data_IF_321196592407
#
_entry.id   IF_321196592407
#
_cell.length_a   1.000
_cell.length_b   1.000
_cell.length_c   1.000
_cell.angle_alpha   90.00
_cell.angle_beta   90.00
_cell.angle_gamma   90.00
#
_symmetry.space_group_name_H-M   'P 1'
#
loop_
_entity.id
_entity.type
_entity.pdbx_description
1 polymer ?
#
# COMPACT_ATOMS: atom_id res chain seq x y z
N UNK A 1 10.23 18.04 -1.28
CA UNK A 1 9.23 16.70 -1.11
C UNK A 1 9.98 15.60 -0.57
N UNK A 2 9.44 15.58 0.94
CA UNK A 2 10.24 14.73 1.71
C UNK A 2 9.57 13.07 1.40
N UNK A 3 10.99 11.94 0.93
CA UNK A 3 10.15 10.34 0.71
C UNK A 3 9.97 10.48 2.45
N UNK A 4 8.40 9.94 2.76
CA UNK A 4 8.58 9.64 4.01
C UNK A 4 8.25 7.74 4.04
N UNK A 5 9.06 7.35 3.99
CA UNK A 5 9.00 5.76 4.47
C UNK A 5 10.58 5.19 3.77
N UNK A 6 11.21 3.85 4.32
CA UNK A 6 11.87 3.27 3.87
C UNK A 6 12.03 2.67 2.12
N UNK A 7 11.84 3.43 1.52
CA UNK A 7 11.65 3.74 -0.17
C UNK A 7 13.16 3.77 -0.50
N UNK A 8 13.50 2.43 -1.61
CA UNK A 8 14.53 2.77 -3.00
C UNK A 8 14.17 4.35 -2.91
N UNK A 9 15.35 4.92 -3.18
CA UNK A 9 16.02 6.26 -3.92
C UNK A 9 16.92 6.51 -4.78
N UNK A 10 16.31 6.86 -6.19
CA UNK A 10 17.57 7.12 -7.74
C UNK A 10 19.24 7.33 -6.79
N UNK A 11 18.99 8.16 -5.55
CA UNK A 11 20.48 8.01 -4.92
C UNK A 11 21.01 6.63 -4.22
N UNK A 12 20.46 5.39 -4.35
CA UNK A 12 20.73 4.59 -3.55
C UNK A 12 21.09 3.83 -4.41
N UNK A 13 21.11 3.56 -5.62
CA UNK A 13 21.48 3.30 -7.14
C UNK A 13 22.93 3.70 -8.09
N UNK A 14 24.16 3.26 -7.50
CA UNK A 14 25.35 4.13 -8.02
C UNK A 14 25.61 3.44 -9.18
N UNK A 15 24.67 2.51 -10.34
CA UNK A 15 24.86 2.06 -11.38
C UNK A 15 24.03 2.36 -12.17
N UNK A 16 23.25 3.44 -12.07
CA UNK A 16 22.05 3.97 -13.42
C UNK A 16 22.90 3.84 -15.03
N UNK A 17 22.74 3.26 -15.97
CA UNK A 17 22.74 3.99 -16.88
C UNK A 17 22.79 5.15 -17.47
N UNK A 18 23.66 5.92 -18.11
CA UNK A 18 23.96 6.69 -19.06
C UNK A 18 22.74 7.69 -19.64
N UNK A 19 22.08 8.80 -19.73
CA UNK A 19 20.62 8.78 -20.40
C UNK A 19 19.27 8.51 -19.73
N UNK A 20 19.55 7.74 -18.85
CA UNK A 20 18.29 7.97 -17.60
C UNK A 20 17.70 9.19 -17.27
N UNK A 21 16.54 9.48 -17.42
CA UNK A 21 15.84 10.70 -16.46
C UNK A 21 15.31 10.36 -15.35
N UNK A 22 14.48 11.66 -14.25
CA UNK A 22 14.05 10.97 -13.36
C UNK A 22 12.74 9.92 -13.18
N UNK A 23 11.28 9.96 -14.55
CA UNK A 23 11.18 9.04 -14.86
C UNK A 23 10.95 7.90 -14.88
N UNK A 24 12.68 7.74 -16.18
CA UNK A 24 12.90 6.22 -16.01
C UNK A 24 13.60 5.22 -14.75
N UNK A 25 14.01 6.38 -13.91
CA UNK A 25 14.71 5.64 -12.48
C UNK A 25 13.38 5.47 -11.78
N UNK A 26 12.62 6.16 -11.48
CA UNK A 26 11.14 6.03 -10.96
C UNK A 26 10.58 4.59 -11.43
N UNK A 27 10.11 4.56 -13.15
CA UNK A 27 9.65 3.23 -13.50
C UNK A 27 10.41 1.89 -13.22
N UNK A 28 12.09 2.04 -12.84
CA UNK A 28 12.54 1.20 -12.51
C UNK A 28 12.55 0.62 -11.20
N UNK A 29 12.47 1.74 -10.28
CA UNK A 29 12.40 1.81 -8.54
C UNK A 29 10.86 0.88 -8.46
N UNK A 30 9.79 1.62 -8.92
CA UNK A 30 8.63 1.10 -9.05
C UNK A 30 8.32 -0.47 -9.22
N UNK A 31 9.07 -0.63 -10.10
CA UNK A 31 9.31 -2.55 -10.63
C UNK A 31 9.69 -3.33 -9.73
N UNK A 32 11.23 -2.69 -9.35
CA UNK A 32 11.56 -3.71 -8.53
C UNK A 32 10.85 -3.85 -6.81
N UNK A 33 10.22 -2.75 -6.10
CA UNK A 33 9.70 -2.80 -5.72
C UNK A 33 8.22 -3.50 -5.28
N UNK A 34 7.46 -3.67 -6.67
CA UNK A 34 6.30 -4.77 -7.27
C UNK A 34 6.80 -6.33 -6.75
N UNK A 35 8.06 -6.48 -7.65
CA UNK A 35 8.99 -7.73 -7.44
C UNK A 35 8.77 -8.05 -6.21
N UNK A 36 9.45 -7.30 -5.58
CA UNK A 36 9.96 -7.40 -4.09
C UNK A 36 9.09 -7.63 -2.93
N UNK A 37 7.71 -6.88 -3.16
CA UNK A 37 6.01 -7.32 -2.71
C UNK A 37 5.48 -8.71 -3.21
N UNK A 38 5.96 -9.23 -4.47
CA UNK A 38 5.57 -10.22 -4.72
C UNK A 38 6.40 -11.34 -4.27
N UNK A 39 7.50 -11.50 -4.05
CA UNK A 39 8.62 -12.35 -3.67
C UNK A 39 8.05 -12.53 -2.17
N UNK A 40 7.99 -11.29 -1.08
CA UNK A 40 8.53 -11.30 0.37
C UNK A 40 6.84 -11.17 0.78
N UNK A 41 5.90 -11.45 0.12
CA UNK A 41 4.54 -11.03 0.48
C UNK A 41 4.12 -9.98 1.45
N UNK A 42 4.92 -8.64 1.42
CA UNK A 42 5.30 -7.91 2.17
C UNK A 42 4.54 -6.76 1.21
N UNK A 43 3.83 -5.43 1.43
CA UNK A 43 3.43 -4.47 0.95
C UNK A 43 4.55 -3.15 1.38
N UNK A 44 5.85 -2.65 0.21
CA UNK A 44 6.33 -1.47 0.39
C UNK A 44 5.33 -0.15 -0.08
N UNK A 45 4.27 -0.50 -0.51
CA UNK A 45 3.48 0.42 -0.75
C UNK A 45 2.02 0.28 0.27
N UNK A 46 1.47 1.78 0.85
CA UNK A 46 0.61 1.74 1.51
C UNK A 46 -0.37 1.43 0.21
N UNK A 47 -1.43 0.64 -0.07
CA UNK A 47 -2.66 0.32 -0.99
C UNK A 47 -3.72 0.74 0.10
N UNK A 48 -4.99 1.45 -0.10
CA UNK A 48 -6.14 1.41 0.14
C UNK A 48 -6.98 0.72 -0.44
N UNK A 49 -7.72 -0.28 -0.03
CA UNK A 49 -8.99 -0.79 -0.28
C UNK A 49 -10.26 -0.58 0.05
N UNK A 50 -11.07 -0.95 -0.32
CA UNK A 50 -12.42 -1.03 0.28
C UNK A 50 -13.09 -2.41 -0.13
N UNK A 51 -13.26 -2.63 1.23
CA UNK A 51 -14.24 -3.82 1.62
C UNK A 51 -15.69 -3.92 1.94
N UNK A 52 -16.28 -4.28 0.81
CA UNK A 52 -18.13 -3.97 1.12
C UNK A 52 -18.59 -5.48 1.92
N UNK A 53 -18.69 -5.33 3.14
CA UNK A 53 -19.67 -6.61 3.64
C UNK A 53 -20.84 -6.36 4.14
N UNK A 54 -21.76 -7.28 3.28
CA UNK A 54 -23.04 -7.24 4.12
C UNK A 54 -23.40 -8.03 5.79
N UNK A 55 -23.79 -7.59 6.79
CA UNK A 55 -24.39 -8.09 7.69
C UNK A 55 -24.52 -9.92 7.72
N UNK A 56 -23.70 -10.21 8.92
CA UNK A 56 -23.63 -11.70 8.95
C UNK A 56 -24.54 -12.16 10.21
N UNK A 57 -25.33 -11.76 10.50
CA UNK A 57 -26.20 -11.41 11.91
C UNK A 57 -26.07 -11.95 12.68
N UNK A 58 -24.61 -11.66 13.20
CA UNK A 58 -23.64 -11.87 14.59
C UNK A 58 -23.26 -10.17 15.04
N UNK A 59 -22.71 -10.67 16.03
CA UNK A 59 -21.85 -9.28 16.90
C UNK A 59 -20.86 -9.25 16.47
N UNK A 60 -20.36 -9.99 15.97
CA UNK A 60 -18.72 -9.47 15.23
C UNK A 60 -18.54 -9.90 13.42
N UNK A 61 -18.33 -9.48 13.35
CA UNK A 61 -18.04 -8.75 11.72
C UNK A 61 -16.46 -9.42 11.61
N UNK A 62 -16.10 -10.64 10.98
CA UNK A 62 -14.75 -11.01 10.41
C UNK A 62 -14.31 -10.55 9.17
N UNK A 63 -13.29 -9.08 9.38
CA UNK A 63 -13.22 -8.52 7.69
C UNK A 63 -12.09 -9.40 7.16
N UNK A 64 -12.16 -10.46 6.17
CA UNK A 64 -11.50 -11.14 5.23
C UNK A 64 -10.44 -9.99 4.70
N UNK A 65 -9.45 -9.55 5.32
CA UNK A 65 -8.37 -8.65 5.46
C UNK A 65 -7.60 -9.41 4.48
N UNK A 66 -7.05 -8.92 3.07
CA UNK A 66 -6.49 -10.03 1.80
C UNK A 66 -4.65 -10.02 2.71
N UNK A 67 -4.26 -8.78 3.41
CA UNK A 67 -2.94 -8.70 4.15
C UNK A 67 -2.70 -7.44 5.60
N UNK A 68 -1.99 -7.92 6.01
CA UNK A 68 -1.77 -7.42 7.61
C UNK A 68 -2.02 -5.50 7.32
N UNK A 69 -2.72 -5.10 7.75
CA UNK A 69 -2.87 -3.55 7.27
C UNK A 69 -2.42 -2.75 8.87
N UNK A 70 -1.57 -1.44 8.74
CA UNK A 70 -1.38 -0.58 9.16
C UNK A 70 -2.24 0.39 10.54
N UNK A 71 -3.60 0.77 9.47
CA UNK A 71 -4.57 1.89 9.74
C UNK A 71 -5.52 1.44 8.92
N UNK A 72 -6.95 2.21 9.62
CA UNK A 72 -8.16 2.24 8.71
C UNK A 72 -8.52 3.65 8.86
N UNK A 73 -8.87 3.94 7.70
CA UNK A 73 -8.92 5.53 7.19
C UNK A 73 -10.68 5.76 7.77
N UNK A 74 -11.54 5.12 6.89
CA UNK A 74 -13.25 5.09 6.98
C UNK A 74 -13.74 3.79 6.75
N UNK A 75 -14.88 3.75 8.24
CA UNK A 75 -15.86 2.84 8.33
C UNK A 75 -16.69 3.18 8.23
N UNK A 76 -17.99 2.25 7.57
CA UNK A 76 -19.08 2.81 7.10
C UNK A 76 -20.32 1.48 7.18
N UNK A 77 -21.23 1.92 8.17
CA UNK A 77 -22.43 0.92 8.12
C UNK A 77 -23.42 1.46 7.45
N UNK A 78 -24.02 1.09 6.69
CA UNK A 78 -25.41 1.13 5.83
C UNK A 78 -25.17 2.81 5.33
N UNK A 79 -24.08 3.01 4.91
CA UNK A 79 -23.90 4.40 4.05
C UNK A 79 -23.50 5.32 4.91
N UNK A 80 -23.51 5.11 6.80
CA UNK A 80 -23.32 6.01 7.33
C UNK A 80 -21.73 5.75 8.01
N UNK A 81 -21.19 6.74 8.14
CA UNK A 81 -19.52 6.85 8.38
C UNK A 81 -19.71 6.79 9.95
N UNK A 82 -18.85 5.79 10.65
CA UNK A 82 -18.39 5.39 12.08
C UNK A 82 -17.54 6.78 12.75
N UNK A 83 -17.95 7.22 13.59
CA UNK A 83 -16.58 8.18 14.56
C UNK A 83 -15.57 7.15 14.41
N UNK A 84 -14.17 8.02 14.25
CA UNK A 84 -12.95 7.23 14.44
C UNK A 84 -13.51 7.13 16.71
N UNK A 85 -12.48 5.87 16.81
CA UNK A 85 -12.80 5.67 18.13
C UNK A 85 -11.37 6.08 19.21
#
# INVERSE_FOLDING_TARGET
MGYSGDYIKDTDVDNWQSGYGDVEYKAVIDKVEQLIDKVCKTHFGSKSFDIKLNGNGKNRLFIPLPDDIIGIDHVYISCIELPPS
#
